data_IF_991357278276
#
_entry.id   IF_991357278276
#
_cell.length_a   1.000
_cell.length_b   1.000
_cell.length_c   1.000
_cell.angle_alpha   90.00
_cell.angle_beta   90.00
_cell.angle_gamma   90.00
#
_symmetry.space_group_name_H-M   'P 1'
#
loop_
_entity.id
_entity.type
_entity.pdbx_description
1 polymer ?
#
# COMPACT_ATOMS: atom_id res chain seq x y z
N UNK A 1 76.48 16.68 36.24
CA UNK A 1 75.81 17.25 35.81
C UNK A 1 75.00 16.83 34.66
N UNK A 2 74.20 15.74 34.79
CA UNK A 2 73.35 15.26 33.78
C UNK A 2 72.00 15.81 33.79
N UNK A 3 71.52 16.17 32.23
CA UNK A 3 70.21 17.03 32.31
C UNK A 3 69.27 16.04 31.78
N UNK A 4 68.54 15.18 32.45
CA UNK A 4 67.35 14.03 31.24
C UNK A 4 66.18 15.27 31.01
N UNK A 5 65.94 15.08 29.97
CA UNK A 5 65.32 15.53 29.20
C UNK A 5 63.62 14.37 29.09
N UNK A 6 62.88 15.55 30.02
CA UNK A 6 61.44 14.62 29.29
C UNK A 6 61.08 14.89 28.19
N UNK A 7 60.67 13.61 27.17
CA UNK A 7 59.87 14.03 25.76
C UNK A 7 58.28 13.51 26.40
N UNK A 8 57.29 14.42 26.38
CA UNK A 8 55.99 14.46 26.42
C UNK A 8 55.07 13.68 24.93
N UNK A 9 54.59 12.59 25.25
CA UNK A 9 54.20 11.88 23.92
C UNK A 9 52.27 12.58 24.14
N UNK A 10 52.25 13.25 23.79
CA UNK A 10 50.53 13.45 22.93
C UNK A 10 50.21 12.25 22.31
N UNK A 11 48.82 11.96 22.78
CA UNK A 11 47.79 10.86 22.31
C UNK A 11 46.78 11.73 21.89
N UNK A 12 46.83 12.34 20.50
CA UNK A 12 45.64 12.52 19.62
C UNK A 12 44.56 11.43 19.44
N UNK A 13 43.89 11.68 20.12
CA UNK A 13 42.86 10.57 19.71
C UNK A 13 41.76 11.46 18.69
N UNK A 14 41.72 10.73 17.77
CA UNK A 14 41.04 11.11 16.83
C UNK A 14 39.68 10.58 16.82
N UNK A 15 38.31 11.44 17.15
CA UNK A 15 37.31 10.60 17.27
C UNK A 15 36.78 10.54 15.66
N UNK A 16 37.06 9.36 15.02
CA UNK A 16 36.08 9.57 13.91
C UNK A 16 34.20 9.35 14.21
N UNK A 17 33.91 10.35 13.90
CA UNK A 17 32.62 10.87 13.82
C UNK A 17 32.07 10.14 12.92
N UNK A 18 31.25 8.67 12.63
CA UNK A 18 30.31 7.99 11.71
C UNK A 18 29.50 9.03 11.47
N UNK A 19 29.69 9.91 10.34
CA UNK A 19 28.36 10.64 9.84
C UNK A 19 27.92 9.22 9.06
N UNK A 20 26.79 8.40 9.55
CA UNK A 20 25.66 8.16 9.22
C UNK A 20 24.55 8.63 8.60
N UNK A 21 25.09 9.38 7.20
CA UNK A 21 23.88 10.10 6.64
C UNK A 21 22.79 9.70 6.51
N UNK A 22 21.78 10.38 7.40
CA UNK A 22 20.14 9.92 7.12
C UNK A 22 20.01 10.49 5.93
N UNK A 23 19.33 8.92 5.13
CA UNK A 23 19.01 9.22 3.86
C UNK A 23 17.69 9.87 3.83
N UNK A 24 17.68 10.96 3.03
CA UNK A 24 16.60 11.84 3.02
C UNK A 24 15.51 10.80 2.32
N UNK A 25 14.02 11.13 2.85
CA UNK A 25 12.94 10.15 2.77
C UNK A 25 12.79 10.12 1.38
N UNK A 26 12.63 9.29 0.68
CA UNK A 26 12.34 8.68 -0.78
C UNK A 26 10.63 9.83 -0.72
N UNK A 27 10.45 10.50 -1.53
CA UNK A 27 9.03 11.06 -1.81
C UNK A 27 8.35 10.14 -2.76
N UNK A 28 7.01 10.05 -2.80
CA UNK A 28 5.91 10.04 -4.13
C UNK A 28 6.62 10.72 -5.47
N UNK A 29 6.72 10.57 -6.61
CA UNK A 29 6.77 11.12 -7.79
C UNK A 29 5.38 12.39 -8.12
N UNK A 30 5.98 13.34 -9.07
CA UNK A 30 4.82 14.10 -9.30
C UNK A 30 3.70 13.36 -9.48
N UNK A 31 2.30 14.11 -9.56
CA UNK A 31 1.86 13.16 -10.37
C UNK A 31 1.73 13.82 -11.78
N UNK A 32 1.59 12.91 -12.70
CA UNK A 32 1.61 13.65 -14.52
C UNK A 32 0.39 14.15 -14.60
N UNK A 33 1.14 15.27 -15.44
CA UNK A 33 -0.48 16.03 -16.18
C UNK A 33 -1.34 15.24 -17.47
N UNK A 34 -1.43 13.87 -17.72
CA UNK A 34 -1.92 12.73 -18.04
C UNK A 34 -2.45 11.51 -17.30
N UNK A 35 -2.36 11.80 -16.00
CA UNK A 35 -3.20 11.17 -14.92
C UNK A 35 -4.64 11.26 -15.42
N UNK A 36 -5.47 10.11 -15.66
CA UNK A 36 -6.87 10.17 -15.34
C UNK A 36 -7.06 9.85 -14.42
N UNK A 37 -8.79 10.52 -14.38
CA UNK A 37 -9.35 10.18 -13.13
C UNK A 37 -10.28 8.82 -13.09
N UNK A 38 -10.80 8.26 -12.48
CA UNK A 38 -11.42 7.11 -12.74
C UNK A 38 -12.44 6.65 -11.60
N UNK A 39 -13.15 8.30 -11.02
CA UNK A 39 -13.95 8.84 -10.56
C UNK A 39 -14.45 9.89 -10.72
N UNK A 40 -15.88 10.20 -11.19
CA UNK A 40 -16.61 11.35 -11.33
C UNK A 40 -17.21 12.18 -10.36
N UNK A 41 -17.15 11.73 -9.26
CA UNK A 41 -17.62 12.41 -8.06
C UNK A 41 -18.72 12.10 -7.92
N UNK A 42 -19.90 11.75 -8.62
CA UNK A 42 -21.13 11.85 -9.17
C UNK A 42 -22.06 9.98 -8.38
N UNK A 43 -21.16 9.36 -9.55
CA UNK A 43 -21.74 7.72 -9.25
C UNK A 43 -21.12 6.92 -9.76
N UNK A 44 -21.39 5.39 -9.70
CA UNK A 44 -20.43 4.69 -9.78
C UNK A 44 -20.21 3.69 -11.37
N UNK A 45 -20.62 4.97 -11.91
CA UNK A 45 -20.12 5.07 -13.73
C UNK A 45 -18.36 4.00 -13.89
N UNK A 46 -18.30 3.03 -14.40
CA UNK A 46 -17.50 2.60 -14.65
C UNK A 46 -16.68 1.31 -13.41
N UNK A 47 -17.76 1.16 -12.46
CA UNK A 47 -17.31 0.41 -11.56
C UNK A 47 -18.44 -0.17 -11.01
N UNK A 48 -18.22 -1.66 -10.42
CA UNK A 48 -18.89 -2.85 -10.42
C UNK A 48 -18.56 -3.54 -9.31
N UNK A 49 -19.74 -3.19 -8.06
CA UNK A 49 -19.73 -3.45 -6.44
C UNK A 49 -21.15 -4.10 -6.11
N UNK A 50 -21.30 -4.83 -5.09
CA UNK A 50 -22.54 -5.16 -4.70
C UNK A 50 -23.56 -3.57 -4.24
N UNK A 51 -24.66 -3.22 -5.08
CA UNK A 51 -25.10 -2.12 -5.06
C UNK A 51 -26.27 -2.03 -3.20
N UNK A 52 -26.47 -3.21 -2.22
CA UNK A 52 -26.65 -2.87 -1.28
C UNK A 52 -25.23 -2.20 -0.11
N UNK A 53 -24.32 -2.15 -0.71
CA UNK A 53 -23.04 -2.03 0.34
C UNK A 53 -22.00 -0.70 -0.61
N UNK A 54 -22.08 -0.53 -1.50
CA UNK A 54 -21.32 0.79 -1.98
C UNK A 54 -22.13 1.83 -2.33
N UNK A 55 -21.76 2.77 -2.37
CA UNK A 55 -22.97 4.23 -3.09
C UNK A 55 -21.73 5.42 -3.05
N UNK A 56 -22.47 6.22 -3.60
CA UNK A 56 -21.50 7.06 -3.39
C UNK A 56 -22.02 8.26 -2.21
N UNK A 57 -21.28 9.13 -1.42
CA UNK A 57 -21.80 9.99 -0.33
C UNK A 57 -20.81 11.24 -0.44
N UNK A 58 -21.85 12.43 -0.40
CA UNK A 58 -21.06 13.82 -0.85
C UNK A 58 -19.51 13.36 -1.40
N UNK A 59 -19.68 12.83 -3.04
CA UNK A 59 -18.68 12.98 -3.78
C UNK A 59 -17.39 11.92 -3.63
N UNK A 60 -17.82 11.24 -2.59
CA UNK A 60 -16.81 9.94 -2.19
C UNK A 60 -17.68 8.70 -2.11
N UNK A 61 -16.79 7.52 -2.72
CA UNK A 61 -17.01 6.09 -2.96
C UNK A 61 -17.03 5.90 -1.68
N UNK A 62 -18.23 5.38 -1.18
CA UNK A 62 -18.38 4.96 0.24
C UNK A 62 -19.09 3.73 0.40
N UNK A 63 -18.78 2.37 0.88
CA UNK A 63 -18.53 1.56 0.70
C UNK A 63 -18.90 0.83 2.92
N UNK A 64 -20.09 0.38 2.68
CA UNK A 64 -20.34 -0.13 4.29
C UNK A 64 -21.07 -1.20 4.38
N UNK A 65 -20.53 -2.18 5.58
CA UNK A 65 -21.34 -3.21 5.71
C UNK A 65 -22.20 -2.94 7.08
N UNK A 66 -22.99 -3.38 7.55
CA UNK A 66 -23.65 -3.24 9.07
C UNK A 66 -24.23 -4.70 9.44
N UNK A 67 -24.60 -4.91 10.89
CA UNK A 67 -25.28 -5.95 11.45
C UNK A 67 -26.31 -6.32 10.52
N UNK A 68 -27.11 -6.14 9.78
CA UNK A 68 -28.33 -5.89 9.25
C UNK A 68 -27.91 -6.36 7.36
N UNK A 69 -26.75 -5.61 7.14
CA UNK A 69 -26.65 -5.43 6.12
C UNK A 69 -25.05 -6.14 5.87
N UNK A 70 -24.73 -7.35 6.38
CA UNK A 70 -23.43 -8.14 6.09
C UNK A 70 -22.79 -8.36 4.86
N UNK A 71 -21.41 -7.87 4.42
CA UNK A 71 -20.86 -8.31 3.13
C UNK A 71 -20.82 -10.25 3.16
N UNK A 72 -21.35 -10.64 1.78
CA UNK A 72 -20.99 -12.82 2.58
C UNK A 72 -19.91 -12.66 1.66
N UNK A 73 -18.59 -12.78 3.00
CA UNK A 73 -17.82 -12.68 2.06
C UNK A 73 -16.73 -11.89 2.16
N UNK A 74 -15.58 -11.62 1.88
CA UNK A 74 -15.12 -10.39 1.57
C UNK A 74 -15.27 -10.19 -0.07
N UNK A 75 -15.58 -8.39 0.01
CA UNK A 75 -16.77 -8.25 -1.80
C UNK A 75 -16.06 -7.08 -2.12
N UNK A 76 -16.00 -6.69 -2.93
CA UNK A 76 -15.00 -5.44 -3.97
C UNK A 76 -15.79 -4.85 -4.51
N UNK A 77 -15.62 -3.48 -4.91
CA UNK A 77 -16.06 -2.65 -5.74
C UNK A 77 -14.89 -2.47 -6.85
N UNK A 78 -14.95 -3.26 -7.98
CA UNK A 78 -14.17 -3.69 -9.16
C UNK A 78 -14.34 -2.45 -10.33
N UNK A 79 -12.80 -1.79 -10.68
CA UNK A 79 -13.68 -0.87 -11.67
C UNK A 79 -13.16 -2.13 -13.08
N UNK A 80 -14.50 -1.44 -14.18
CA UNK A 80 -14.27 -2.05 -15.07
C UNK A 80 -14.19 -1.57 -16.28
N UNK A 81 -13.43 -0.30 -16.22
CA UNK A 81 -12.70 0.15 -17.81
C UNK A 81 -11.23 -0.19 -18.36
N UNK A 82 -10.33 -0.94 -17.27
CA UNK A 82 -9.27 -1.22 -17.58
C UNK A 82 -8.67 -2.55 -17.12
N UNK A 83 -7.45 -3.09 -17.32
CA UNK A 83 -6.75 -3.97 -17.02
C UNK A 83 -5.09 -3.19 -16.45
N UNK A 84 -4.35 -3.12 -15.22
CA UNK A 84 -3.35 -2.37 -14.80
C UNK A 84 -2.13 -3.17 -14.77
N UNK A 85 -1.00 -2.26 -15.33
CA UNK A 85 0.23 -3.63 -16.05
C UNK A 85 1.40 -3.05 -15.20
N UNK A 86 1.71 -2.09 -16.21
CA UNK A 86 2.42 -0.94 -15.21
C UNK A 86 1.79 0.44 -15.21
N UNK A 87 1.94 1.20 -14.06
CA UNK A 87 1.07 1.99 -14.02
C UNK A 87 1.67 2.95 -12.36
N UNK A 88 0.93 4.30 -12.23
CA UNK A 88 1.12 4.88 -11.09
C UNK A 88 -0.53 5.50 -10.26
N UNK A 89 -0.87 4.85 -9.59
CA UNK A 89 -2.23 4.36 -9.03
C UNK A 89 -2.41 5.67 -7.79
N UNK A 90 -3.32 6.47 -7.70
CA UNK A 90 -3.04 7.63 -6.64
C UNK A 90 -4.67 7.65 -6.52
N UNK A 91 -4.93 7.72 -5.05
CA UNK A 91 -6.12 7.61 -4.60
C UNK A 91 -6.02 8.44 -2.75
N UNK A 92 -7.23 9.39 -2.54
CA UNK A 92 -7.13 9.45 -0.79
C UNK A 92 -7.73 8.15 0.01
N UNK A 93 -7.77 7.47 0.98
CA UNK A 93 -8.92 6.55 1.39
C UNK A 93 -8.93 7.15 3.10
N UNK A 94 -9.91 7.17 3.61
CA UNK A 94 -10.14 6.24 5.54
C UNK A 94 -10.99 5.47 5.24
N UNK A 95 -11.27 4.93 6.71
CA UNK A 95 -11.97 4.12 6.61
C UNK A 95 -11.66 3.57 8.83
N UNK A 96 -12.79 3.18 9.17
CA UNK A 96 -13.00 2.59 10.33
C UNK A 96 -12.17 1.83 11.01
N UNK A 97 -11.71 1.66 12.32
CA UNK A 97 -11.16 0.84 13.42
C UNK A 97 -11.38 -0.34 13.31
N UNK A 98 -12.58 -0.19 12.94
CA UNK A 98 -13.52 -2.00 13.14
C UNK A 98 -12.87 -3.06 12.30
N UNK A 99 -12.44 -2.95 11.29
CA UNK A 99 -11.98 -3.91 10.35
C UNK A 99 -10.80 -2.95 9.33
N UNK A 100 -10.32 -4.35 8.79
CA UNK A 100 -9.07 -3.45 7.22
C UNK A 100 -10.40 -3.28 5.84
N UNK A 101 -9.41 -2.88 5.09
CA UNK A 101 -9.82 -2.24 3.82
C UNK A 101 -8.71 -3.06 2.76
N UNK A 102 -8.78 -2.65 1.51
CA UNK A 102 -7.62 -2.54 0.88
C UNK A 102 -7.84 -2.13 -0.54
N UNK A 103 -6.70 -2.02 -1.39
CA UNK A 103 -6.21 -1.63 -2.71
C UNK A 103 -5.97 -2.49 -3.59
N UNK A 104 -6.95 -3.44 -4.39
CA UNK A 104 -6.54 -4.61 -5.40
C UNK A 104 -5.63 -3.99 -6.37
N UNK A 105 -4.84 -4.43 -6.91
CA UNK A 105 -4.24 -4.17 -8.10
C UNK A 105 -3.36 -5.44 -8.95
N UNK A 106 -3.40 -5.28 -10.15
CA UNK A 106 -2.83 -6.61 -11.25
C UNK A 106 -3.47 -7.64 -10.44
N UNK A 107 -4.87 -8.00 -9.81
CA UNK A 107 -5.42 -9.00 -9.34
C UNK A 107 -6.59 -9.62 -10.56
N UNK A 108 -6.58 -10.77 -10.06
CA UNK A 108 -7.94 -11.47 -10.79
C UNK A 108 -8.96 -11.71 -10.18
N UNK A 109 -10.07 -11.24 -11.15
CA UNK A 109 -11.72 -11.42 -10.43
C UNK A 109 -12.18 -13.14 -11.10
N UNK A 110 -12.52 -13.03 -9.54
CA UNK A 110 -13.19 -14.70 -9.35
C UNK A 110 -15.02 -14.60 -9.85
N UNK A 111 -15.90 -13.59 -9.99
CA UNK A 111 -16.94 -13.75 -9.63
C UNK A 111 -17.99 -14.66 -10.40
N UNK A 112 -17.55 -14.95 -11.53
CA UNK A 112 -18.83 -15.56 -12.08
C UNK A 112 -19.41 -16.95 -11.88
N UNK A 113 -18.28 -17.70 -11.20
CA UNK A 113 -18.96 -18.70 -10.02
C UNK A 113 -19.12 -18.75 -8.45
N UNK A 114 -18.42 -17.71 -8.02
CA UNK A 114 -18.95 -17.52 -6.65
C UNK A 114 -20.26 -17.11 -5.90
N UNK A 115 -20.66 -17.15 -4.58
CA UNK A 115 -21.02 -17.14 -4.19
C UNK A 115 -21.81 -15.51 -3.99
N UNK A 116 -20.63 -15.22 -4.43
CA UNK A 116 -20.23 -13.33 -3.89
C UNK A 116 -19.21 -13.63 -5.42
N UNK A 117 -20.04 -12.50 -6.91
CA UNK A 117 -19.80 -12.28 -7.94
C UNK A 117 -18.32 -11.68 -8.16
N UNK A 118 -17.98 -10.51 -6.86
CA UNK A 118 -17.46 -9.66 -6.49
C UNK A 118 -16.15 -9.76 -5.84
N UNK A 119 -15.69 -11.27 -5.96
CA UNK A 119 -14.38 -11.51 -5.37
C UNK A 119 -13.24 -11.46 -6.06
N UNK A 120 -11.97 -11.02 -5.58
CA UNK A 120 -11.00 -10.40 -6.44
C UNK A 120 -9.44 -10.87 -5.80
N UNK A 121 -8.49 -11.42 -5.94
CA UNK A 121 -7.70 -12.00 -5.77
C UNK A 121 -6.17 -11.56 -6.07
N UNK A 122 -5.42 -11.33 -5.18
CA UNK A 122 -3.90 -10.66 -6.25
C UNK A 122 -3.41 -9.80 -4.85
N UNK A 123 -2.76 -9.19 -5.54
CA UNK A 123 -2.09 -8.25 -4.73
C UNK A 123 -2.92 -6.97 -3.83
N UNK A 124 -3.08 -7.04 -2.86
CA UNK A 124 -3.97 -6.01 -1.82
C UNK A 124 -2.96 -5.11 -0.99
N UNK A 125 -2.46 -3.68 -2.02
CA UNK A 125 -2.26 -2.69 -0.32
C UNK A 125 -3.33 -2.67 0.73
N UNK A 126 -2.79 -2.90 1.82
CA UNK A 126 -4.10 -3.19 2.69
C UNK A 126 -4.05 -1.59 3.42
N UNK A 127 -5.24 -1.37 3.66
CA UNK A 127 -5.69 -0.04 4.27
C UNK A 127 -6.36 -0.87 5.67
N UNK A 128 -5.43 -0.09 7.07
CA UNK A 128 -6.14 -0.10 8.42
C UNK A 128 -6.42 1.40 8.81
N UNK A 129 -7.08 1.46 9.57
CA UNK A 129 -7.32 2.95 10.76
C UNK A 129 -6.05 2.99 12.45
N UNK A 130 -4.97 2.28 11.78
CA UNK A 130 -3.97 2.37 12.82
C UNK A 130 -2.39 2.76 12.83
N UNK A 131 -2.01 2.64 13.91
CA UNK A 131 -0.63 2.79 13.57
C UNK A 131 0.56 2.08 14.36
N UNK A 132 0.24 0.34 14.19
CA UNK A 132 0.26 -0.23 15.21
C UNK A 132 1.41 -1.46 14.26
N UNK A 133 2.64 -0.71 13.68
CA UNK A 133 3.74 -0.85 12.58
C UNK A 133 4.36 -2.32 13.40
N UNK A 134 4.53 -3.47 12.25
CA UNK A 134 4.38 -2.90 10.81
C UNK A 134 3.43 -3.51 10.29
N UNK A 135 2.36 -3.81 10.81
CA UNK A 135 0.91 -4.80 10.26
C UNK A 135 0.10 -3.74 10.17
N UNK A 136 -0.25 -2.59 9.92
CA UNK A 136 -0.56 -1.58 9.12
C UNK A 136 -0.64 -1.04 7.94
N UNK A 137 -1.42 -0.14 7.45
CA UNK A 137 -2.17 0.29 6.32
C UNK A 137 -0.18 0.29 5.08
N UNK A 138 -0.38 -0.04 3.99
CA UNK A 138 0.71 -0.05 3.00
C UNK A 138 1.46 -1.50 3.18
N UNK A 139 1.47 -2.66 3.74
CA UNK A 139 1.96 -3.41 3.60
C UNK A 139 0.97 -4.35 2.18
N UNK A 140 2.01 -5.45 1.22
CA UNK A 140 0.92 -6.35 0.26
C UNK A 140 0.63 -7.30 0.59
N UNK A 141 -0.72 -7.74 0.57
CA UNK A 141 -1.03 -8.91 1.27
C UNK A 141 -1.76 -9.78 -0.57
N UNK A 142 -1.28 -11.13 0.13
CA UNK A 142 -1.57 -11.81 -1.06
C UNK A 142 -3.48 -12.53 -0.91
N UNK A 143 -3.77 -11.63 -1.14
CA UNK A 143 -5.55 -11.74 -1.12
C UNK A 143 -6.03 -12.78 -1.77
N UNK A 144 -6.61 -14.16 -1.14
CA UNK A 144 -7.46 -15.25 -1.33
C UNK A 144 -5.60 -16.26 -2.00
N UNK A 145 -4.23 -16.02 -1.82
CA UNK A 145 -3.39 -16.46 -2.14
C UNK A 145 -2.89 -17.35 -0.74
N UNK A 146 -1.63 -17.92 -1.22
CA UNK A 146 -0.55 -18.52 -0.46
C UNK A 146 -0.03 -18.26 0.21
N UNK A 147 0.21 -17.06 0.16
CA UNK A 147 2.11 -15.85 0.61
C UNK A 147 1.10 -15.22 1.62
N UNK A 148 0.33 -14.81 1.72
CA UNK A 148 -0.34 -13.81 3.32
C UNK A 148 0.19 -12.61 3.02
N UNK A 149 1.29 -12.16 3.84
CA UNK A 149 1.63 -10.89 4.05
C UNK A 149 2.95 -10.84 3.23
N UNK A 150 3.27 -10.90 2.15
CA UNK A 150 3.97 -10.75 0.70
C UNK A 150 5.29 -9.57 1.53
N UNK A 151 5.22 -8.42 1.39
CA UNK A 151 6.19 -7.42 1.91
C UNK A 151 5.65 -6.31 2.87
N UNK A 152 6.09 -6.36 3.94
CA UNK A 152 5.73 -5.31 5.23
C UNK A 152 5.75 -4.21 5.21
N UNK A 153 5.15 -3.16 5.33
CA UNK A 153 5.31 -1.87 5.75
C UNK A 153 6.49 -1.68 5.99
N UNK A 154 7.65 -0.58 5.84
CA UNK A 154 8.95 -0.23 6.24
C UNK A 154 10.11 -1.21 5.33
N UNK A 155 9.43 -2.39 4.80
CA UNK A 155 10.49 -3.01 4.05
C UNK A 155 11.03 -2.65 2.76
N UNK A 156 12.08 -2.77 2.15
CA UNK A 156 12.76 -3.14 1.11
C UNK A 156 12.74 -4.50 1.06
N UNK A 157 12.28 -5.22 -0.21
CA UNK A 157 12.36 -6.76 -0.17
C UNK A 157 12.12 -7.07 -1.47
N UNK A 158 12.78 -8.48 -1.71
CA UNK A 158 12.35 -9.15 -2.87
C UNK A 158 11.72 -10.87 -2.80
N UNK A 159 11.12 -11.22 -3.67
CA UNK A 159 10.69 -12.40 -3.36
C UNK A 159 11.29 -13.45 -5.03
N UNK A 160 11.91 -14.28 -4.24
CA UNK A 160 12.18 -15.61 -5.49
C UNK A 160 12.01 -16.72 -4.90
N UNK A 161 12.18 -17.78 -5.88
CA UNK A 161 12.00 -19.04 -5.81
C UNK A 161 11.92 -19.83 -4.43
N UNK A 162 13.10 -19.03 -3.54
CA UNK A 162 13.39 -19.24 -2.13
C UNK A 162 12.83 -18.70 -1.00
N UNK A 163 12.09 -17.68 -1.58
CA UNK A 163 11.02 -17.18 -0.58
C UNK A 163 11.25 -15.27 -0.62
N UNK A 164 11.01 -14.54 0.54
CA UNK A 164 10.82 -13.38 0.73
C UNK A 164 12.94 -13.43 1.00
N UNK A 165 13.25 -12.13 1.01
CA UNK A 165 14.11 -11.73 1.27
C UNK A 165 14.00 -9.99 1.80
N UNK A 166 14.33 -9.37 3.08
CA UNK A 166 14.28 -8.30 3.16
C UNK A 166 16.06 -7.76 3.11
N UNK A 167 15.77 -6.33 2.20
CA UNK A 167 17.22 -5.78 2.01
C UNK A 167 17.29 -4.72 2.34
N UNK A 168 16.70 -3.73 3.03
CA UNK A 168 16.55 -2.75 3.83
C UNK A 168 15.54 -2.17 5.02
N UNK A 169 15.79 -1.06 5.31
CA UNK A 169 14.59 -0.74 6.50
C UNK A 169 13.78 0.82 5.30
N UNK A 170 12.47 0.96 5.15
CA UNK A 170 12.64 2.42 4.41
C UNK A 170 11.86 3.08 5.26
N UNK A 171 11.24 2.92 6.89
CA UNK A 171 10.55 3.93 7.57
C UNK A 171 10.63 2.47 8.91
N UNK A 172 10.68 3.34 10.27
CA UNK A 172 10.63 2.63 11.24
C UNK A 172 9.04 2.95 11.86
N UNK A 173 8.95 2.71 13.04
CA UNK A 173 7.71 2.80 13.71
C UNK A 173 7.58 3.98 14.09
N UNK A 174 8.59 4.93 14.78
CA UNK A 174 7.82 6.42 15.42
C UNK A 174 7.77 6.86 14.27
N UNK A 175 8.38 7.14 13.13
CA UNK A 175 8.33 7.32 11.53
C UNK A 175 7.16 7.53 11.26
N UNK A 176 6.42 6.22 10.94
CA UNK A 176 5.77 5.58 10.56
C UNK A 176 3.70 6.38 11.44
N UNK A 177 4.30 6.26 12.43
CA UNK A 177 2.99 6.68 13.48
C UNK A 177 3.18 7.98 13.25
N UNK A 178 4.10 9.03 13.04
CA UNK A 178 3.51 10.63 12.80
C UNK A 178 3.53 10.78 11.10
N UNK A 179 3.51 9.74 10.00
CA UNK A 179 2.99 9.35 9.10
C UNK A 179 1.44 9.19 8.72
N UNK A 180 0.84 8.24 9.63
CA UNK A 180 -0.35 7.91 9.17
C UNK A 180 -1.16 8.76 10.10
N UNK A 181 -2.53 9.51 9.59
CA UNK A 181 -3.19 10.21 10.13
C UNK A 181 -4.39 9.23 10.33
N UNK A 182 -4.24 8.82 11.82
CA UNK A 182 -5.46 8.27 11.99
C UNK A 182 -6.95 8.96 12.09
N UNK A 183 -8.29 8.26 11.77
CA UNK A 183 -9.44 8.96 11.95
C UNK A 183 -9.24 9.80 10.80
N UNK A 184 -8.64 9.92 9.91
CA UNK A 184 -8.48 10.78 8.51
C UNK A 184 -8.00 10.57 7.19
N UNK A 185 -8.08 11.44 6.16
CA UNK A 185 -8.00 10.96 5.20
C UNK A 185 -6.63 10.89 5.06
N UNK A 186 -6.08 9.80 4.22
CA UNK A 186 -4.69 9.06 4.01
C UNK A 186 -4.90 9.38 2.19
N UNK A 187 -3.56 10.32 1.76
CA UNK A 187 -3.40 9.77 0.47
C UNK A 187 -2.08 8.74 0.26
N UNK A 188 -2.37 7.64 -0.62
CA UNK A 188 -1.84 6.60 -1.22
C UNK A 188 -1.14 7.03 -2.90
N UNK A 189 -0.19 6.44 -2.78
CA UNK A 189 0.48 6.02 -4.12
C UNK A 189 0.69 5.12 -4.91
N UNK A 190 0.66 4.36 -5.96
CA UNK A 190 1.13 2.77 -5.72
C UNK A 190 1.58 2.98 -7.09
N UNK A 191 3.42 2.73 -7.50
CA UNK A 191 3.86 2.41 -8.62
C UNK A 191 4.20 1.00 -8.99
N UNK A 192 3.50 0.56 -10.05
CA UNK A 192 3.85 -0.62 -10.32
C UNK A 192 4.68 -0.62 -11.75
N UNK A 193 6.17 -1.26 -12.42
CA UNK A 193 6.49 -1.42 -13.33
C UNK A 193 7.66 -2.64 -13.23
N UNK A 194 7.14 -3.04 -14.32
CA UNK A 194 7.61 -4.35 -14.70
C UNK A 194 7.33 -5.10 -13.32
N UNK A 195 8.40 -5.73 -12.51
CA UNK A 195 8.13 -6.78 -11.04
C UNK A 195 8.61 -5.99 -10.06
N UNK A 196 8.85 -4.87 -10.17
CA UNK A 196 9.31 -3.90 -8.95
C UNK A 196 7.74 -3.06 -8.59
N UNK A 197 7.27 -2.89 -7.64
CA UNK A 197 6.09 -2.15 -6.83
C UNK A 197 6.42 -1.59 -5.91
N UNK A 198 6.00 0.01 -5.41
CA UNK A 198 6.57 0.78 -4.68
C UNK A 198 5.17 1.52 -3.67
N UNK A 199 5.14 1.41 -2.67
CA UNK A 199 3.59 1.88 -1.98
C UNK A 199 4.72 3.17 -1.27
N UNK A 200 3.48 4.80 -1.72
CA UNK A 200 3.63 5.65 -0.39
C UNK A 200 2.36 5.83 0.22
N UNK A 201 2.76 6.46 0.97
CA UNK A 201 2.34 6.99 2.43
C UNK A 201 2.02 8.33 2.80
N UNK A 202 1.07 9.18 2.37
CA UNK A 202 1.27 10.51 2.70
C UNK A 202 2.66 11.13 2.42
N UNK A 203 3.02 11.02 0.56
CA UNK A 203 3.95 11.61 0.28
C UNK A 203 5.25 10.86 0.66
N UNK A 204 5.25 9.82 1.45
CA UNK A 204 6.70 8.85 1.81
C UNK A 204 6.73 7.63 1.04
N UNK A 205 7.95 7.23 0.95
CA UNK A 205 8.07 5.48 0.50
C UNK A 205 7.84 5.00 1.43
N UNK A 206 7.23 3.81 1.86
CA UNK A 206 6.77 2.73 2.63
C UNK A 206 7.54 1.66 2.54
N UNK A 207 7.23 1.63 1.17
CA UNK A 207 7.60 -0.35 0.79
C UNK A 207 8.20 0.03 -0.37
N UNK A 208 9.32 -0.81 -1.15
CA UNK A 208 9.88 -1.04 -2.15
C UNK A 208 10.07 -2.81 -2.29
N UNK A 209 9.29 -3.06 -3.08
CA UNK A 209 8.95 -4.79 -3.31
C UNK A 209 9.25 -5.32 -4.64
N UNK A 210 10.22 -5.82 -4.92
CA UNK A 210 10.46 -6.59 -5.97
C UNK A 210 10.15 -8.18 -6.12
N UNK A 211 9.05 -8.60 -7.11
CA UNK A 211 8.71 -9.68 -7.09
C UNK A 211 9.10 -10.83 -8.32
N UNK A 212 10.28 -11.49 -7.93
CA UNK A 212 10.83 -12.46 -8.94
C UNK A 212 9.98 -13.94 -8.65
N UNK A 213 9.47 -14.04 -8.08
CA UNK A 213 8.70 -15.77 -8.06
C UNK A 213 8.13 -16.30 -9.42
N UNK A 214 8.46 -16.96 -10.05
CA UNK A 214 8.09 -17.35 -11.87
C UNK A 214 6.80 -17.80 -11.93
N UNK A 215 6.17 -18.05 -10.48
CA UNK A 215 4.37 -18.58 -10.58
C UNK A 215 3.47 -17.97 -9.64
N UNK A 216 3.95 -16.83 -9.14
CA UNK A 216 3.04 -16.28 -8.38
C UNK A 216 3.08 -14.66 -8.96
N UNK A 217 3.89 -14.36 -9.15
CA UNK A 217 4.30 -12.78 -9.71
C UNK A 217 2.79 -12.38 -10.30
N UNK A 218 2.34 -11.36 -10.44
CA UNK A 218 1.51 -10.91 -10.86
C UNK A 218 1.93 -9.48 -11.97
N UNK A 219 1.82 -9.86 -12.91
CA UNK A 219 2.18 -8.71 -13.90
C UNK A 219 0.91 -7.74 -14.30
N UNK A 220 -0.19 -8.44 -14.56
CA UNK A 220 -1.48 -7.20 -15.40
C UNK A 220 -2.78 -7.75 -14.59
N UNK A 221 -3.71 -7.02 -14.17
CA UNK A 221 -4.73 -7.65 -13.79
C UNK A 221 -5.91 -5.96 -13.31
N UNK A 222 -7.24 -6.61 -12.27
CA UNK A 222 -7.89 -5.63 -12.44
C UNK A 222 -7.82 -4.64 -11.02
N UNK A 223 -8.30 -3.21 -11.32
CA UNK A 223 -8.06 -2.39 -9.53
C UNK A 223 -9.67 -3.12 -8.81
N UNK A 224 -9.31 -2.78 -7.88
CA UNK A 224 -10.47 -2.94 -7.03
C UNK A 224 -10.56 -2.87 -5.20
N UNK A 225 -11.74 -1.73 -5.04
CA UNK A 225 -11.99 -1.83 -3.44
C UNK A 225 -12.27 -2.56 -2.82
N UNK A 226 -11.50 -3.08 -1.51
CA UNK A 226 -12.22 -4.00 -0.78
C UNK A 226 -13.47 -3.35 0.78
N UNK A 227 -14.40 -4.13 0.97
CA UNK A 227 -14.78 -4.03 2.17
C UNK A 227 -15.01 -5.67 2.29
N UNK A 228 -13.66 -5.53 3.87
CA UNK A 228 -14.19 -6.83 4.19
C UNK A 228 -14.93 -7.87 5.14
N UNK A 229 -14.86 -8.87 5.11
CA UNK A 229 -16.30 -10.02 5.52
C UNK A 229 -15.59 -9.39 7.63
N UNK A 230 -17.12 -10.02 8.18
CA UNK A 230 -17.04 -10.26 10.07
C UNK A 230 -17.70 -9.13 10.11
N UNK A 231 -16.35 -8.09 11.17
CA UNK A 231 -17.11 -6.95 12.17
C UNK A 231 -17.53 -5.71 10.65
N UNK A 232 -18.87 -5.09 11.38
CA UNK A 232 -19.65 -4.18 10.73
C UNK A 232 -18.35 -2.59 10.40
N UNK A 233 -18.33 -2.39 9.18
CA UNK A 233 -16.89 -1.68 8.60
C UNK A 233 -17.39 -0.39 7.51
N UNK A 234 -16.81 0.66 7.55
CA UNK A 234 -16.92 1.40 6.27
C UNK A 234 -15.94 1.97 5.72
N UNK A 235 -15.35 2.02 4.58
CA UNK A 235 -14.36 2.75 3.81
C UNK A 235 -14.65 3.96 2.97
N UNK A 236 -14.25 4.80 3.05
CA UNK A 236 -14.05 5.94 1.81
C UNK A 236 -12.69 6.17 0.95
N UNK A 237 -13.15 6.35 -0.38
CA UNK A 237 -12.24 6.74 -1.36
C UNK A 237 -12.23 7.79 -2.27
N UNK A 238 -11.45 8.74 -2.43
CA UNK A 238 -11.62 10.11 -3.77
C UNK A 238 -10.34 9.95 -3.93
N UNK A 239 -10.40 11.32 -5.09
CA UNK A 239 -9.14 11.76 -6.13
C UNK A 239 -8.28 10.41 -6.83
N UNK A 240 -9.23 9.14 -6.97
CA UNK A 240 -8.73 8.19 -7.73
C UNK A 240 -8.57 8.42 -9.16
N UNK A 241 -7.21 8.29 -9.33
CA UNK A 241 -6.11 8.64 -10.50
C UNK A 241 -5.07 7.49 -10.70
N UNK A 242 -5.03 7.18 -12.10
CA UNK A 242 -3.99 6.03 -12.75
C UNK A 242 -3.42 6.78 -14.19
N UNK A 243 -2.39 6.72 -14.06
CA UNK A 243 -1.15 7.07 -15.33
C UNK A 243 -0.81 4.98 -15.48
N UNK A 244 -0.72 4.96 -16.54
CA UNK A 244 -0.42 4.19 -17.25
C UNK A 244 0.85 3.77 -17.82
N UNK A 245 1.69 3.04 -17.40
CA UNK A 245 3.57 3.59 -17.63
C UNK A 245 3.45 2.65 -19.00
N UNK A 246 4.04 3.40 -19.86
CA UNK A 246 4.48 2.38 -21.42
C UNK A 246 6.03 2.27 -21.13
#
# INVERSE_FOLDING_TARGET
>A
MSRVSFLAAMLTITWALNLWGEETPQVAPPEASDSKPLFNGKDLTGWDGDPRLWSVKEGVIHGETTAENPANGNTFLVWKEGVLKDFELRLSFRCNAANNSGIQYRSKHFGENAKNKWVVRGYQHELRNENTFPNVSGFIYDEGGKRGRICLAGEKATWGTEGKKVEGTLIDKEAFAKLMKVDDWNDVVITAKGNNIKHYLNNRLILDFTDNEPKLALTEGVLALQLHAGKPMWAEFKNIRLKEVK
#
